data_IF_624780528498
#
_entry.id   IF_624780528498
#
_cell.length_a   1.000
_cell.length_b   1.000
_cell.length_c   1.000
_cell.angle_alpha   90.00
_cell.angle_beta   90.00
_cell.angle_gamma   90.00
#
_symmetry.space_group_name_H-M   'P 1'
#
loop_
_entity.id
_entity.type
_entity.pdbx_description
1 polymer ?
#
# COMPACT_ATOMS: atom_id res chain seq x y z
N UNK A 1 18.71 -0.74 14.07
CA UNK A 1 17.39 -0.75 14.37
C UNK A 1 16.57 0.10 13.21
N UNK A 2 15.80 -0.85 12.55
CA UNK A 2 15.05 -0.34 11.89
C UNK A 2 13.12 -0.27 11.89
N UNK A 3 13.02 0.82 12.30
CA UNK A 3 11.17 1.35 12.95
C UNK A 3 10.54 0.85 11.16
N UNK A 4 9.44 -0.28 11.13
CA UNK A 4 8.49 -0.36 10.86
C UNK A 4 7.03 0.12 11.56
N UNK A 5 6.09 1.22 10.46
CA UNK A 5 5.05 1.98 10.80
C UNK A 5 3.83 0.96 9.97
N UNK A 6 2.40 0.81 10.67
CA UNK A 6 1.72 -0.03 9.60
C UNK A 6 2.38 -1.04 10.11
N UNK A 7 3.41 -1.53 10.63
CA UNK A 7 3.61 -3.38 10.66
C UNK A 7 2.31 -3.74 10.71
N UNK A 8 0.97 -3.86 11.13
CA UNK A 8 0.26 -4.54 10.94
C UNK A 8 -0.90 -4.91 9.31
N UNK A 9 -0.29 -4.19 9.08
CA UNK A 9 -0.85 -4.18 7.83
C UNK A 9 -0.65 -4.68 6.98
N UNK A 10 -1.13 -4.90 5.14
CA UNK A 10 -0.75 -5.58 4.23
C UNK A 10 0.96 -5.62 3.52
N UNK A 11 1.40 -4.06 3.70
CA UNK A 11 2.54 -4.04 3.27
C UNK A 11 3.68 -4.44 4.44
N UNK A 12 3.15 -3.24 5.75
CA UNK A 12 3.87 -3.48 6.99
C UNK A 12 4.36 -4.94 7.67
N UNK A 13 3.38 -5.78 7.45
CA UNK A 13 3.55 -7.11 8.32
C UNK A 13 4.38 -7.78 7.22
N UNK A 14 4.56 -7.65 6.00
CA UNK A 14 5.39 -8.49 5.10
C UNK A 14 6.50 -8.44 4.95
N UNK A 15 6.98 -6.42 5.52
CA UNK A 15 8.18 -6.37 4.94
C UNK A 15 8.78 -6.34 6.74
N UNK A 16 8.27 -6.41 7.69
CA UNK A 16 8.55 -6.89 8.81
C UNK A 16 9.06 -8.21 8.47
N UNK A 17 8.32 -9.30 8.01
CA UNK A 17 8.83 -10.61 8.17
C UNK A 17 9.99 -10.97 7.00
N UNK A 18 10.19 -10.03 5.80
CA UNK A 18 11.27 -9.73 5.12
C UNK A 18 12.84 -9.26 5.64
N UNK A 19 12.62 -8.51 6.42
CA UNK A 19 13.61 -7.89 7.19
C UNK A 19 13.78 -8.69 8.39
N UNK A 20 12.76 -9.33 9.01
CA UNK A 20 13.44 -10.46 10.23
C UNK A 20 14.08 -11.68 9.54
N UNK A 21 13.91 -11.91 8.12
CA UNK A 21 14.26 -13.27 7.67
C UNK A 21 15.52 -12.84 6.88
N UNK A 22 16.07 -11.30 6.84
CA UNK A 22 17.62 -11.17 6.58
C UNK A 22 18.53 -10.95 7.34
N UNK A 23 17.85 -10.96 8.54
CA UNK A 23 18.57 -10.81 9.81
C UNK A 23 18.97 -9.85 10.74
N UNK A 24 17.90 -8.48 10.31
CA UNK A 24 17.66 -7.33 10.62
C UNK A 24 16.98 -7.04 11.97
N UNK A 25 17.41 -6.07 12.57
CA UNK A 25 16.74 -5.55 13.75
C UNK A 25 15.73 -4.82 13.32
N UNK A 26 14.49 -5.49 14.00
CA UNK A 26 13.05 -4.82 13.69
C UNK A 26 12.76 -4.13 14.53
N UNK A 27 11.81 -3.04 14.83
CA UNK A 27 11.01 -2.22 15.50
C UNK A 27 9.47 -2.63 14.62
N UNK A 28 8.48 -3.40 14.92
CA UNK A 28 7.19 -2.77 14.32
C UNK A 28 6.18 -2.07 15.77
N UNK A 29 5.85 -1.02 14.77
CA UNK A 29 4.81 0.07 15.50
C UNK A 29 3.49 -0.06 15.44
N UNK A 30 2.80 -0.14 16.16
CA UNK A 30 0.78 -0.74 16.51
C UNK A 30 0.48 -0.05 17.68
N UNK A 31 -0.72 0.47 17.16
CA UNK A 31 -1.56 0.65 18.52
C UNK A 31 -1.76 -0.44 19.33
N UNK A 32 -1.88 -1.66 18.91
CA UNK A 32 -2.05 -2.91 19.74
C UNK A 32 -0.83 -3.62 20.08
N UNK A 33 -0.07 -3.32 20.58
CA UNK A 33 0.88 -4.95 20.61
C UNK A 33 0.41 -6.34 21.01
N UNK A 34 -0.51 -6.02 21.73
CA UNK A 34 -1.02 -7.29 22.58
C UNK A 34 -1.32 -8.51 21.34
N UNK A 35 -1.90 -7.59 20.13
CA UNK A 35 -2.57 -8.31 18.83
C UNK A 35 -1.65 -8.47 17.97
N UNK A 36 -0.31 -7.63 17.76
CA UNK A 36 0.38 -8.02 16.76
C UNK A 36 0.94 -9.47 16.71
N UNK A 37 1.28 -10.19 15.70
CA UNK A 37 1.88 -11.25 15.45
C UNK A 37 3.06 -10.49 13.92
N UNK A 38 4.17 -11.36 14.76
CA UNK A 38 5.52 -10.73 14.32
C UNK A 38 6.53 -12.07 14.52
N UNK A 39 7.27 -12.31 13.53
CA UNK A 39 8.60 -12.76 13.70
C UNK A 39 9.21 -13.18 15.00
N UNK A 40 9.83 -14.38 15.21
CA UNK A 40 10.37 -14.05 16.54
C UNK A 40 11.98 -13.20 16.46
N UNK A 41 12.06 -12.48 17.59
CA UNK A 41 12.85 -11.37 17.82
C UNK A 41 12.90 -9.94 17.03
N UNK A 42 11.47 -9.82 16.78
CA UNK A 42 11.14 -8.37 16.35
C UNK A 42 10.38 -7.53 17.62
N UNK A 43 10.83 -6.50 18.22
CA UNK A 43 10.45 -5.72 18.86
C UNK A 43 9.22 -5.16 18.97
N UNK A 44 8.12 -5.18 19.71
CA UNK A 44 7.03 -4.74 19.24
C UNK A 44 6.29 -3.47 19.98
N UNK A 45 5.79 -2.09 19.86
CA UNK A 45 6.22 -0.86 20.25
C UNK A 45 4.87 -0.84 20.10
N UNK A 46 4.23 0.23 21.17
CA UNK A 46 3.05 0.59 21.04
C UNK A 46 3.41 2.20 20.62
N UNK A 47 2.52 2.85 19.39
CA UNK A 47 2.70 3.84 19.04
C UNK A 47 1.45 4.54 18.24
N UNK A 48 0.86 5.24 18.58
CA UNK A 48 -0.21 6.50 17.85
C UNK A 48 0.34 7.43 17.24
N UNK A 49 -0.39 7.64 15.92
CA UNK A 49 0.21 9.03 15.46
C UNK A 49 -0.72 10.24 15.87
N UNK A 50 -1.29 10.46 16.57
CA UNK A 50 -2.21 11.35 17.62
C UNK A 50 -1.41 11.58 19.21
N UNK A 51 -0.34 11.16 19.79
CA UNK A 51 0.47 10.74 20.53
C UNK A 51 1.51 11.10 20.39
N UNK A 52 2.51 12.73 20.48
CA UNK A 52 3.67 12.10 19.94
C UNK A 52 4.81 12.25 21.01
N UNK A 53 3.95 11.65 22.48
CA UNK A 53 4.99 10.76 23.29
C UNK A 53 5.21 9.27 23.10
N UNK A 54 4.21 8.80 22.36
CA UNK A 54 4.72 7.36 21.74
C UNK A 54 5.13 7.08 20.86
N UNK A 55 5.47 8.24 19.68
CA UNK A 55 6.39 8.35 18.81
C UNK A 55 7.52 8.64 19.19
N UNK A 56 7.93 9.35 20.36
CA UNK A 56 9.38 9.61 20.67
C UNK A 56 9.80 7.80 21.15
N UNK A 57 9.40 7.54 22.11
CA UNK A 57 9.47 5.99 22.61
C UNK A 57 10.41 5.19 21.76
N UNK A 58 9.03 5.16 20.50
CA UNK A 58 9.25 4.12 19.39
C UNK A 58 10.51 4.08 18.40
N UNK A 59 10.35 5.64 17.78
CA UNK A 59 12.10 6.03 17.10
C UNK A 59 13.17 5.99 17.99
N UNK A 60 13.50 5.87 19.25
CA UNK A 60 14.70 5.89 20.22
C UNK A 60 15.96 4.75 19.55
N UNK A 61 16.80 5.14 18.98
CA UNK A 61 17.88 4.14 18.78
C UNK A 61 17.55 3.49 17.49
N UNK A 62 16.59 4.17 16.77
CA UNK A 62 15.88 4.21 15.21
C UNK A 62 17.37 4.47 14.19
N UNK A 63 17.99 3.63 13.07
CA UNK A 63 18.26 4.30 12.07
C UNK A 63 17.86 4.60 10.90
N UNK A 64 17.12 3.68 10.80
CA UNK A 64 15.98 3.62 9.37
C UNK A 64 14.47 3.06 9.47
N UNK A 65 13.90 4.12 8.68
CA UNK A 65 12.29 4.14 8.97
C UNK A 65 11.36 3.65 7.90
N UNK A 66 10.46 2.95 7.67
CA UNK A 66 9.34 2.82 7.41
C UNK A 66 8.24 3.70 7.84
N UNK A 67 7.47 4.28 6.89
CA UNK A 67 6.74 5.74 7.24
C UNK A 67 5.35 5.36 6.20
N UNK A 68 4.49 4.62 7.26
CA UNK A 68 3.37 4.52 6.44
C UNK A 68 2.29 5.48 7.99
N UNK A 69 1.58 6.72 7.10
CA UNK A 69 0.61 7.49 8.01
C UNK A 69 -0.76 6.44 7.55
N UNK A 70 -1.88 6.63 8.38
CA UNK A 70 -3.13 6.58 7.91
C UNK A 70 -3.42 8.05 6.80
N UNK A 71 -3.52 7.52 5.36
CA UNK A 71 -4.09 8.95 4.33
C UNK A 71 -5.80 9.17 4.70
N UNK A 72 -5.62 9.91 4.47
CA UNK A 72 -6.84 10.67 4.47
C UNK A 72 -6.99 12.27 4.30
N UNK A 73 -8.36 13.02 4.40
CA UNK A 73 -8.48 14.43 4.30
C UNK A 73 -7.98 15.04 5.68
N UNK A 74 -6.94 15.66 5.39
CA UNK A 74 -6.37 16.59 6.26
C UNK A 74 -5.54 15.97 7.56
N UNK A 75 -5.29 14.39 7.06
CA UNK A 75 -4.30 13.59 7.88
C UNK A 75 -2.95 14.70 8.34
N UNK A 76 -2.46 14.22 9.26
CA UNK A 76 -1.06 14.91 9.71
C UNK A 76 -0.15 13.67 10.46
N UNK A 77 -0.81 12.72 9.75
CA UNK A 77 -0.05 11.16 10.34
C UNK A 77 1.51 10.73 10.55
N UNK A 78 1.71 11.47 8.75
CA UNK A 78 3.26 11.21 8.57
C UNK A 78 3.82 12.80 8.59
N UNK A 79 3.41 13.36 8.91
CA UNK A 79 4.05 14.68 9.21
C UNK A 79 4.59 14.49 10.84
N UNK A 80 3.90 13.84 12.09
CA UNK A 80 4.59 13.72 13.19
C UNK A 80 5.27 12.33 13.44
N UNK A 81 5.14 11.22 12.10
CA UNK A 81 5.81 10.66 12.15
C UNK A 81 7.22 10.75 11.70
N UNK A 82 7.51 11.53 10.80
CA UNK A 82 8.99 12.39 9.89
C UNK A 82 9.43 13.30 11.23
N UNK A 83 8.43 13.97 12.01
CA UNK A 83 8.91 15.07 12.91
C UNK A 83 9.72 13.84 14.32
N UNK A 84 9.20 12.65 14.40
CA UNK A 84 9.38 12.32 15.72
C UNK A 84 11.06 11.17 14.96
N UNK A 85 10.92 11.08 13.69
CA UNK A 85 11.98 10.37 13.09
C UNK A 85 13.21 11.35 13.07
N UNK A 86 13.21 12.08 12.18
CA UNK A 86 14.29 13.11 12.57
C UNK A 86 14.63 13.79 14.11
N UNK A 87 14.10 14.04 15.02
CA UNK A 87 14.08 14.06 16.51
C UNK A 87 15.24 13.12 16.91
N UNK A 88 14.73 11.89 16.59
CA UNK A 88 15.58 10.95 17.45
C UNK A 88 16.61 10.76 16.44
N UNK A 89 16.80 11.75 15.52
CA UNK A 89 18.38 10.85 14.31
C UNK A 89 18.25 9.82 13.63
N UNK A 90 17.34 9.79 12.86
CA UNK A 90 16.80 8.76 12.06
C UNK A 90 17.51 9.15 10.86
N UNK A 91 18.61 8.40 9.92
CA UNK A 91 19.52 8.70 8.78
C UNK A 91 18.67 8.17 7.41
N UNK A 92 17.80 7.59 7.44
CA UNK A 92 17.09 6.65 6.50
C UNK A 92 15.43 6.99 6.68
N UNK A 93 14.76 6.91 5.74
CA UNK A 93 13.46 7.64 5.70
C UNK A 93 13.05 6.93 4.19
N UNK A 94 11.85 5.94 4.78
CA UNK A 94 11.13 5.36 3.65
C UNK A 94 9.97 5.43 3.47
N UNK A 95 9.08 6.18 2.76
CA UNK A 95 7.89 6.98 2.83
C UNK A 95 6.84 6.16 1.82
N UNK A 96 5.85 5.23 2.19
CA UNK A 96 4.96 4.82 1.38
C UNK A 96 3.84 5.54 1.23
N UNK A 97 4.02 6.39 -0.64
CA UNK A 97 2.67 7.23 -0.81
C UNK A 97 1.21 6.01 -1.89
N UNK A 98 1.28 6.80 -2.68
CA UNK A 98 0.38 5.96 -3.69
C UNK A 98 0.81 7.00 -5.41
N UNK A 99 0.54 6.17 -6.21
CA UNK A 99 0.29 6.64 -7.90
C UNK A 99 -0.57 7.85 -7.50
N UNK A 100 -0.05 8.89 -8.35
CA UNK A 100 -1.18 10.47 -8.63
C UNK A 100 -0.56 11.19 -7.33
N UNK A 101 -0.15 11.01 -6.65
CA UNK A 101 0.33 11.97 -5.44
C UNK A 101 0.60 13.28 -5.98
N UNK A 102 -0.32 14.11 -5.72
CA UNK A 102 -0.18 15.91 -6.44
C UNK A 102 -0.62 16.07 -7.79
N UNK A 103 -1.34 14.66 -8.23
CA UNK A 103 -1.74 15.25 -9.46
C UNK A 103 -3.09 15.88 -9.25
N UNK A 104 -3.84 16.67 -10.16
CA UNK A 104 -4.79 17.58 -9.92
C UNK A 104 -6.12 16.41 -10.77
N UNK A 105 -5.65 15.73 -11.89
CA UNK A 105 -6.29 15.07 -12.27
C UNK A 105 -6.86 13.84 -11.51
N UNK A 106 -6.32 13.46 -10.42
CA UNK A 106 -6.72 11.93 -9.45
C UNK A 106 -7.75 12.96 -8.38
N UNK A 107 -7.90 14.22 -8.62
CA UNK A 107 -9.08 14.95 -7.43
C UNK A 107 -8.60 14.74 -6.38
N UNK A 108 -9.41 14.89 -4.90
CA UNK A 108 -8.95 15.03 -3.79
C UNK A 108 -7.83 14.55 -3.04
N UNK A 109 -8.14 12.51 -3.55
CA UNK A 109 -7.44 11.54 -3.48
C UNK A 109 -5.93 11.36 -3.46
N UNK A 110 -5.43 12.40 -4.72
CA UNK A 110 -4.43 12.67 -5.07
C UNK A 110 -3.83 13.73 -3.78
N UNK A 111 -4.23 14.36 -2.98
CA UNK A 111 -3.90 15.59 -2.15
C UNK A 111 -3.32 14.95 -0.87
N UNK A 112 -3.93 13.53 -0.07
CA UNK A 112 -3.67 12.67 0.51
C UNK A 112 -2.21 12.48 1.44
N UNK A 113 -1.19 12.31 0.31
CA UNK A 113 -0.40 12.12 0.85
C UNK A 113 0.76 13.18 0.66
N UNK A 114 0.48 14.31 -0.33
CA UNK A 114 1.09 15.52 -0.81
C UNK A 114 1.93 16.17 0.63
N UNK A 115 1.17 16.15 1.67
CA UNK A 115 1.57 16.67 2.89
C UNK A 115 2.88 15.83 3.46
N UNK A 116 2.74 14.49 3.36
CA UNK A 116 3.94 13.23 4.08
C UNK A 116 4.78 13.57 3.16
N UNK A 117 4.91 13.50 1.57
CA UNK A 117 5.55 13.07 0.97
C UNK A 117 6.82 14.27 1.29
N UNK A 118 5.81 15.93 1.12
CA UNK A 118 6.65 17.14 1.70
C UNK A 118 7.67 16.97 3.01
N UNK A 119 6.75 16.36 4.00
CA UNK A 119 7.75 16.78 5.21
C UNK A 119 8.65 15.75 5.04
N UNK A 120 9.25 14.59 4.52
CA UNK A 120 9.88 13.47 4.09
C UNK A 120 10.95 14.18 3.07
N UNK A 121 10.52 15.23 2.34
CA UNK A 121 11.51 15.58 1.35
C UNK A 121 12.25 16.87 2.27
N UNK A 122 11.95 17.58 3.29
CA UNK A 122 12.32 18.62 4.33
C UNK A 122 12.71 18.03 4.93
N UNK A 123 12.94 17.04 5.39
CA UNK A 123 13.17 16.49 6.62
C UNK A 123 15.00 16.13 6.65
N UNK A 124 15.96 17.05 5.56
CA UNK A 124 17.15 16.75 5.72
C UNK A 124 18.08 15.32 6.05
N UNK A 125 17.37 14.04 6.08
CA UNK A 125 17.70 13.01 5.92
C UNK A 125 18.01 12.12 4.87
N UNK A 126 18.66 10.98 4.31
CA UNK A 126 18.16 9.93 3.24
C UNK A 126 16.73 9.86 2.96
N UNK A 127 16.09 10.27 1.64
CA UNK A 127 14.85 9.88 1.88
C UNK A 127 14.36 8.87 0.63
N UNK A 128 13.65 7.99 0.60
CA UNK A 128 13.06 7.49 -0.37
C UNK A 128 11.52 7.19 -0.54
N UNK A 129 10.80 7.67 -1.74
CA UNK A 129 9.13 7.97 -1.99
C UNK A 129 8.70 6.54 -2.60
N UNK A 130 7.77 5.95 -2.44
CA UNK A 130 7.70 4.80 -3.00
C UNK A 130 5.88 4.98 -3.02
N UNK A 131 5.42 4.80 -4.79
CA UNK A 131 3.91 5.39 -5.13
C UNK A 131 3.61 4.02 -5.79
N UNK A 132 3.18 3.12 -5.14
CA UNK A 132 2.53 2.09 -5.62
C UNK A 132 1.10 2.22 -6.81
N UNK A 133 1.08 1.18 -7.44
CA UNK A 133 -0.40 1.63 -8.34
C UNK A 133 -1.29 0.34 -7.46
N UNK A 134 -2.08 -0.12 -7.40
CA UNK A 134 -3.16 -1.20 -7.46
C UNK A 134 -2.67 -2.12 -6.89
N UNK A 135 -2.98 -2.25 -5.21
CA UNK A 135 -2.68 -3.81 -4.87
C UNK A 135 -3.23 -5.04 -5.08
N UNK A 136 -2.76 -5.93 -5.79
CA UNK A 136 -3.51 -7.48 -6.27
C UNK A 136 -3.91 -7.68 -5.06
N UNK A 137 -4.05 -7.59 -3.64
CA UNK A 137 -4.83 -8.04 -2.57
C UNK A 137 -5.96 -6.75 -2.48
N UNK A 138 -6.10 -6.11 -3.20
CA UNK A 138 -7.61 -5.60 -3.11
C UNK A 138 -8.81 -6.72 -3.37
N UNK A 139 -8.39 -7.53 -4.14
CA UNK A 139 -9.55 -8.48 -4.77
C UNK A 139 -9.87 -9.42 -3.86
N UNK A 140 -8.80 -9.35 -2.89
CA UNK A 140 -9.54 -10.51 -1.49
C UNK A 140 -10.64 -9.95 -0.95
N UNK A 141 -11.16 -8.90 -1.51
CA UNK A 141 -12.62 -8.31 -0.86
C UNK A 141 -13.56 -9.00 -1.92
N UNK A 142 -13.29 -9.78 -3.21
CA UNK A 142 -13.94 -10.27 -3.85
C UNK A 142 -14.45 -11.82 -3.30
N UNK A 143 -14.10 -11.57 -2.24
CA UNK A 143 -13.67 -13.73 -2.30
C UNK A 143 -15.48 -14.29 -1.85
N UNK A 144 -16.09 -13.75 -1.01
CA UNK A 144 -17.06 -13.56 -0.52
C UNK A 144 -17.93 -13.82 -1.71
N UNK A 145 -18.56 -12.69 -2.86
CA UNK A 145 -19.24 -12.87 -3.90
C UNK A 145 -18.77 -13.97 -4.57
N UNK A 146 -17.18 -14.22 -4.83
CA UNK A 146 -16.51 -15.50 -6.12
C UNK A 146 -17.33 -16.89 -5.34
N UNK A 147 -16.92 -17.08 -3.71
CA UNK A 147 -17.18 -17.85 -2.84
C UNK A 147 -19.01 -18.52 -3.44
N UNK A 148 -19.73 -17.67 -3.64
CA UNK A 148 -21.38 -17.10 -4.12
C UNK A 148 -21.88 -17.73 -5.09
N UNK A 149 -20.75 -17.59 -6.24
CA UNK A 149 -20.78 -17.39 -8.00
C UNK A 149 -21.50 -16.13 -8.07
N UNK A 150 -21.45 -14.98 -7.43
CA UNK A 150 -22.08 -13.66 -7.56
C UNK A 150 -21.01 -12.62 -7.91
N UNK A 151 -21.62 -11.94 -8.75
CA UNK A 151 -20.78 -10.92 -9.85
C UNK A 151 -19.90 -9.94 -9.04
N UNK A 152 -18.47 -9.70 -9.24
CA UNK A 152 -17.65 -8.94 -8.11
C UNK A 152 -17.87 -7.51 -9.03
N UNK A 153 -18.22 -6.37 -7.99
CA UNK A 153 -18.15 -5.19 -8.01
C UNK A 153 -16.83 -4.33 -9.04
N UNK A 154 -17.55 -3.86 -9.99
CA UNK A 154 -16.24 -3.10 -10.93
C UNK A 154 -16.28 -1.87 -10.69
N UNK A 155 -15.61 -0.47 -10.32
CA UNK A 155 -15.69 0.54 -10.17
C UNK A 155 -15.11 1.80 -11.24
N UNK A 156 -14.50 0.95 -12.23
CA UNK A 156 -13.55 1.67 -12.44
C UNK A 156 -13.59 0.55 -14.24
N UNK A 157 -14.47 0.34 -14.73
CA UNK A 157 -14.83 -0.03 -15.82
C UNK A 157 -14.02 -0.97 -16.74
N UNK A 158 -13.43 -0.80 -17.75
CA UNK A 158 -12.70 -0.83 -18.68
C UNK A 158 -10.96 -0.16 -18.04
N UNK A 159 -11.00 0.75 -17.15
CA UNK A 159 -10.01 1.26 -16.55
C UNK A 159 -8.60 0.39 -16.61
N UNK A 160 -7.64 0.38 -17.07
CA UNK A 160 -6.30 -0.15 -16.38
C UNK A 160 -5.45 0.59 -15.35
N UNK A 161 -4.92 -0.28 -15.11
CA UNK A 161 -4.15 0.15 -14.02
C UNK A 161 -2.94 -1.34 -13.96
N UNK A 162 -1.45 -0.77 -13.34
CA UNK A 162 -0.48 -1.49 -12.93
C UNK A 162 -0.47 -2.11 -12.04
N UNK A 163 -1.18 -3.31 -11.97
CA UNK A 163 -1.56 -4.07 -10.30
C UNK A 163 -0.26 -5.13 -9.78
N UNK A 164 0.24 -4.24 -8.54
CA UNK A 164 1.51 -5.07 -8.42
C UNK A 164 0.77 -5.87 -7.17
N UNK A 165 1.86 -6.52 -6.66
CA UNK A 165 1.75 -7.65 -5.85
C UNK A 165 2.31 -6.77 -4.62
N UNK A 166 2.06 -6.49 -3.35
CA UNK A 166 2.36 -5.92 -2.38
C UNK A 166 3.43 -6.55 -1.25
N UNK A 167 3.75 -8.42 -1.92
CA UNK A 167 5.40 -8.65 -1.77
C UNK A 167 6.46 -7.97 -2.29
N UNK A 168 6.13 -7.52 -3.12
CA UNK A 168 7.16 -6.98 -4.31
C UNK A 168 7.26 -5.25 -3.75
N UNK A 169 6.14 -4.37 -3.53
CA UNK A 169 6.28 -3.41 -2.74
C UNK A 169 7.16 -3.24 -1.31
N UNK A 170 6.66 -4.38 -0.26
CA UNK A 170 7.51 -4.55 0.68
C UNK A 170 8.80 -5.44 0.36
N UNK A 171 9.35 -5.71 -0.33
CA UNK A 171 10.90 -6.64 -0.72
C UNK A 171 11.46 -5.23 -1.34
N UNK A 172 10.68 -3.90 -2.32
CA UNK A 172 11.79 -2.78 -2.44
C UNK A 172 11.58 -1.85 -1.39
N UNK A 173 10.94 -1.69 -0.61
CA UNK A 173 10.96 -0.80 0.62
C UNK A 173 12.51 -1.79 1.70
N UNK A 174 12.24 -2.58 1.47
CA UNK A 174 13.52 -3.80 2.47
C UNK A 174 14.50 -3.66 2.07
N UNK A 175 14.89 -3.26 0.55
CA UNK A 175 16.11 -3.46 -0.12
C UNK A 175 16.63 -2.14 0.38
N UNK A 176 15.54 -1.06 -0.41
CA UNK A 176 15.97 0.39 0.04
C UNK A 176 16.83 0.75 1.64
N UNK A 177 15.40 -0.08 2.56
CA UNK A 177 15.78 0.17 4.12
C UNK A 177 17.35 -0.02 4.32
N UNK A 178 17.90 -1.36 3.97
CA UNK A 178 19.24 -2.10 4.25
C UNK A 178 20.30 -1.72 3.29
N UNK A 179 20.40 -1.74 1.67
CA UNK A 179 21.31 -0.90 0.78
C UNK A 179 22.11 0.36 0.64
N UNK A 180 20.80 0.95 0.92
CA UNK A 180 21.27 2.40 0.44
C UNK A 180 21.12 2.76 -0.93
N UNK A 181 21.99 3.87 -1.48
CA UNK A 181 21.58 4.35 -2.67
C UNK A 181 20.51 4.92 -3.16
N UNK A 182 19.31 5.15 -2.39
CA UNK A 182 18.42 5.55 -2.97
C UNK A 182 17.61 6.77 -2.32
N UNK A 183 18.45 7.49 -1.87
CA UNK A 183 18.52 9.13 -1.93
C UNK A 183 17.71 9.69 -2.71
N UNK A 184 16.88 10.45 -2.06
CA UNK A 184 16.17 11.83 -3.04
C UNK A 184 15.42 11.14 -4.15
N UNK A 185 15.17 9.67 -4.38
CA UNK A 185 14.38 9.41 -5.30
C UNK A 185 12.49 9.13 -4.91
N UNK A 186 12.00 9.00 -5.57
CA UNK A 186 10.58 8.38 -5.89
C UNK A 186 10.66 7.85 -6.75
N UNK A 187 10.18 6.22 -6.72
CA UNK A 187 9.93 5.32 -7.39
C UNK A 187 7.97 4.97 -7.88
N UNK A 188 7.43 4.57 -8.78
CA UNK A 188 6.33 4.43 -9.09
C UNK A 188 6.17 3.04 -9.57
N UNK A 189 5.78 2.06 -8.38
CA UNK A 189 5.61 0.64 -8.15
C UNK A 189 4.54 -0.34 -8.88
N UNK A 190 4.83 -0.28 -10.15
CA UNK A 190 3.46 -1.56 -10.77
C UNK A 190 4.11 -2.89 -10.83
N UNK A 191 2.88 -3.51 -11.37
CA UNK A 191 3.09 -4.47 -12.07
C UNK A 191 3.38 -4.82 -13.27
N UNK A 192 4.34 -6.07 -14.06
CA UNK A 192 4.43 -5.89 -14.91
C UNK A 192 3.51 -5.19 -16.40
N UNK A 193 2.63 -5.30 -16.25
CA UNK A 193 1.22 -5.35 -17.06
C UNK A 193 0.12 -4.45 -16.22
N UNK A 194 -0.46 -3.63 -17.35
CA UNK A 194 -1.57 -2.71 -16.80
C UNK A 194 -2.87 -3.42 -17.01
N UNK A 195 -3.94 -4.25 -16.40
CA UNK A 195 -4.85 -4.85 -16.17
C UNK A 195 -6.29 -4.37 -15.85
N UNK A 196 -6.96 -4.51 -16.26
CA UNK A 196 -8.49 -4.04 -15.76
C UNK A 196 -9.38 -4.83 -15.10
N UNK A 197 -10.05 -4.56 -13.87
CA UNK A 197 -10.94 -5.22 -13.29
C UNK A 197 -12.01 -6.10 -14.09
N UNK A 198 -12.22 -6.19 -15.15
CA UNK A 198 -12.86 -7.45 -15.96
C UNK A 198 -11.73 -8.84 -16.37
N UNK A 199 -10.08 -8.17 -16.63
CA UNK A 199 -9.42 -9.31 -17.34
C UNK A 199 -8.64 -9.57 -15.77
N UNK A 200 -8.48 -8.74 -14.91
CA UNK A 200 -8.16 -9.56 -13.12
C UNK A 200 -9.33 -10.48 -12.92
N UNK A 201 -10.85 -10.55 -13.36
CA UNK A 201 -11.87 -11.32 -12.83
C UNK A 201 -11.47 -12.60 -13.78
N UNK A 202 -10.69 -12.64 -15.22
CA UNK A 202 -10.69 -13.31 -16.25
C UNK A 202 -9.38 -14.38 -15.67
N UNK A 203 -8.30 -13.84 -15.30
CA UNK A 203 -7.28 -14.15 -14.62
C UNK A 203 -7.83 -15.03 -13.61
N UNK A 204 -8.45 -14.52 -12.39
CA UNK A 204 -9.07 -15.25 -11.59
C UNK A 204 -9.68 -16.46 -11.80
N UNK A 205 -10.94 -16.61 -12.31
CA UNK A 205 -11.46 -17.46 -12.92
C UNK A 205 -10.39 -18.76 -13.70
N UNK A 206 -9.59 -18.09 -14.57
CA UNK A 206 -8.84 -19.63 -15.36
C UNK A 206 -8.27 -20.32 -13.75
N UNK A 207 -7.54 -19.52 -12.81
CA UNK A 207 -6.62 -19.83 -11.69
C UNK A 207 -7.33 -20.76 -10.69
N UNK A 208 -8.86 -20.43 -10.88
CA UNK A 208 -10.12 -21.38 -9.78
C UNK A 208 -10.90 -22.46 -10.49
N UNK A 209 -10.69 -22.30 -12.05
CA UNK A 209 -11.37 -23.23 -13.04
C UNK A 209 -12.86 -23.03 -12.64
N UNK A 210 -13.38 -21.63 -12.45
CA UNK A 210 -14.81 -21.63 -12.61
C UNK A 210 -14.62 -19.76 -12.91
N UNK A 211 -16.32 -20.01 -13.68
CA UNK A 211 -16.54 -18.51 -13.75
C UNK A 211 -16.48 -17.12 -12.96
N UNK A 212 -15.93 -16.43 -13.04
CA UNK A 212 -15.92 -15.14 -11.90
C UNK A 212 -15.96 -13.93 -12.85
N UNK A 213 -17.20 -13.89 -12.68
CA UNK A 213 -17.90 -11.98 -13.48
C UNK A 213 -18.08 -10.80 -12.79
N UNK A 214 -18.11 -9.74 -13.57
CA UNK A 214 -18.09 -8.50 -12.47
C UNK A 214 -19.49 -7.63 -13.39
N UNK A 215 -20.03 -6.72 -12.47
CA UNK A 215 -21.13 -6.04 -12.96
C UNK A 215 -20.34 -4.40 -12.76
N UNK A 216 -20.37 -3.64 -13.56
CA UNK A 216 -20.33 -2.13 -13.58
C UNK A 216 -20.67 -1.58 -12.72
N UNK A 217 -20.32 -0.55 -11.74
CA UNK A 217 -20.73 0.19 -10.50
C UNK A 217 -21.31 0.99 -11.33
N UNK A 218 -22.38 2.29 -11.08
CA UNK A 218 -22.42 3.75 -11.38
C UNK A 218 -21.72 4.31 -10.63
N UNK A 219 -21.65 5.71 -10.36
CA UNK A 219 -20.99 6.79 -9.26
C UNK A 219 -21.46 6.37 -8.46
N UNK A 220 -23.02 6.34 -8.62
CA UNK A 220 -23.80 6.57 -7.07
C UNK A 220 -23.95 4.92 -6.07
N UNK A 221 -23.93 4.17 -6.79
CA UNK A 221 -23.31 2.58 -6.68
C UNK A 221 -22.43 2.77 -6.19
N UNK A 222 -21.25 3.21 -6.58
CA UNK A 222 -20.05 3.23 -6.04
C UNK A 222 -20.00 3.81 -4.75
N UNK A 223 -20.25 5.15 -5.21
CA UNK A 223 -20.58 5.81 -3.67
C UNK A 223 -20.66 4.66 -2.34
N UNK A 224 -22.03 4.22 -2.68
CA UNK A 224 -22.67 3.45 -1.51
C UNK A 224 -22.35 2.48 -1.16
N UNK A 225 -21.26 1.67 -2.02
CA UNK A 225 -20.57 0.35 -1.63
C UNK A 225 -19.33 0.70 -1.05
N UNK A 226 -18.54 2.09 -0.97
CA UNK A 226 -17.73 2.52 -0.27
C UNK A 226 -18.15 2.79 1.05
N UNK A 227 -18.95 3.12 1.11
CA UNK A 227 -19.81 3.52 2.94
C UNK A 227 -20.50 2.43 3.13
N UNK A 228 -20.67 1.85 2.39
CA UNK A 228 -21.65 0.77 3.32
C UNK A 228 -20.72 -0.93 3.73
N UNK A 229 -20.41 -1.00 2.62
CA UNK A 229 -19.02 -1.93 2.06
C UNK A 229 -17.87 -2.20 2.64
N UNK A 230 -17.19 -1.25 2.78
CA UNK A 230 -15.85 -0.81 3.10
C UNK A 230 -15.67 0.29 4.72
N UNK A 231 -16.93 0.68 4.72
CA UNK A 231 -16.80 1.14 6.20
C UNK A 231 -16.28 3.10 5.78
N UNK A 232 -15.98 3.88 4.72
CA UNK A 232 -15.22 4.83 4.40
C UNK A 232 -16.76 5.96 4.89
N UNK A 233 -16.20 7.12 5.37
CA UNK A 233 -17.09 8.17 5.54
C UNK A 233 -16.69 9.04 4.13
N UNK A 234 -17.89 9.68 4.05
CA UNK A 234 -18.35 10.87 2.71
C UNK A 234 -17.03 11.58 2.31
N UNK A 235 -16.04 11.83 3.19
CA UNK A 235 -15.14 13.01 2.47
C UNK A 235 -14.17 11.39 1.59
N UNK A 236 -14.29 10.71 2.48
CA UNK A 236 -13.01 9.67 1.86
C UNK A 236 -13.74 8.64 0.61
N UNK A 237 -15.29 8.64 0.72
CA UNK A 237 -15.94 7.66 -0.50
C UNK A 237 -15.87 8.96 -1.38
N UNK A 238 -16.08 10.67 -1.59
CA UNK A 238 -15.75 11.09 -2.74
C UNK A 238 -14.41 11.40 -2.79
N UNK A 239 -13.08 10.82 -2.26
CA UNK A 239 -11.82 10.72 -2.86
C UNK A 239 -11.70 9.88 -3.58
N UNK A 240 -12.31 8.63 -3.30
CA UNK A 240 -12.53 7.86 -3.58
C UNK A 240 -13.01 7.45 -5.35
N UNK A 241 -14.29 8.27 -5.16
CA UNK A 241 -14.75 7.89 -6.42
C UNK A 241 -13.99 8.82 -7.37
N UNK A 242 -13.49 9.82 -7.00
CA UNK A 242 -13.00 10.77 -7.98
C UNK A 242 -11.50 9.90 -8.65
N UNK A 243 -10.89 9.27 -7.86
CA UNK A 243 -9.82 8.18 -8.12
C UNK A 243 -10.10 7.23 -9.50
N UNK A 244 -11.39 6.61 -8.77
CA UNK A 244 -12.17 5.69 -9.27
C UNK A 244 -12.42 6.13 -10.95
N UNK A 245 -12.42 7.15 -11.43
CA UNK A 245 -13.06 7.78 -12.36
C UNK A 245 -11.62 8.26 -13.37
N UNK A 246 -11.19 8.60 -12.22
CA UNK A 246 -9.36 8.69 -13.35
C UNK A 246 -9.24 7.22 -14.14
N UNK A 247 -8.89 6.23 -13.12
CA UNK A 247 -9.02 4.88 -13.56
C UNK A 247 -9.74 4.43 -14.67
N UNK A 248 -11.23 4.93 -14.95
CA UNK A 248 -11.67 4.96 -15.85
C UNK A 248 -11.88 5.61 -17.02
N UNK A 249 -10.69 6.79 -16.89
CA UNK A 249 -10.63 8.20 -17.67
C UNK A 249 -9.20 7.42 -19.04
N UNK A 250 -8.72 6.44 -17.80
CA UNK A 250 -7.08 5.63 -18.44
C UNK A 250 -6.10 6.55 -17.73
N UNK A 251 -6.58 7.32 -16.51
CA UNK A 251 -5.34 7.78 -16.18
C UNK A 251 -4.23 6.71 -15.16
N UNK A 252 -4.47 6.14 -15.07
CA UNK A 252 -4.31 5.06 -14.06
C UNK A 252 -3.20 3.51 -14.98
N UNK A 253 -3.32 4.06 -16.25
CA UNK A 253 -2.70 2.58 -17.30
C UNK A 253 -1.16 2.77 -17.26
N UNK A 254 -0.72 2.84 -16.37
CA UNK A 254 0.97 2.71 -16.51
C UNK A 254 1.73 1.80 -15.73
N UNK A 255 2.23 1.46 -16.22
CA UNK A 255 3.64 0.55 -15.87
C UNK A 255 4.73 1.35 -15.81
N UNK A 256 5.90 1.19 -15.03
CA UNK A 256 7.36 1.73 -14.48
C UNK A 256 8.22 0.00 -14.99
N UNK A 257 9.55 0.37 -14.79
CA UNK A 257 10.71 -0.46 -14.71
C UNK A 257 11.07 -0.30 -13.25
N UNK A 258 10.80 0.66 -12.59
CA UNK A 258 10.86 1.03 -11.07
C UNK A 258 10.87 -0.12 -10.26
N UNK A 259 10.14 -0.93 -10.20
CA UNK A 259 10.35 -1.81 -8.92
C UNK A 259 11.36 -2.95 -9.40
N UNK A 260 11.62 -2.92 -11.04
CA UNK A 260 12.20 -4.24 -11.41
C UNK A 260 13.64 -3.69 -11.37
N UNK A 261 13.69 -2.32 -11.40
CA UNK A 261 15.36 -1.95 -11.00
C UNK A 261 15.68 -2.13 -9.60
N UNK A 262 14.78 -2.17 -8.61
CA UNK A 262 15.43 -2.14 -7.31
C UNK A 262 15.10 -3.78 -7.24
N UNK A 263 14.33 -4.23 -7.89
CA UNK A 263 14.18 -6.24 -7.11
C UNK A 263 15.88 -6.92 -8.19
N UNK A 264 15.74 -6.15 -9.06
CA UNK A 264 17.32 -7.23 -9.98
C UNK A 264 16.25 -8.01 -10.50
N UNK A 265 14.91 -8.12 -10.62
CA UNK A 265 13.84 -9.31 -11.46
C UNK A 265 12.86 -8.36 -11.77
N UNK A 266 11.82 -9.06 -13.04
CA UNK A 266 10.44 -8.47 -13.20
C UNK A 266 9.91 -8.75 -11.53
N UNK A 267 8.55 -7.70 -11.82
CA UNK A 267 7.58 -7.77 -10.66
C UNK A 267 6.74 -9.14 -10.35
N UNK A 268 5.72 -9.51 -9.89
CA UNK A 268 5.26 -10.82 -10.12
C UNK A 268 3.64 -10.00 -10.63
N UNK A 269 3.27 -10.90 -11.62
CA UNK A 269 2.45 -10.98 -12.33
C UNK A 269 0.78 -11.05 -11.69
N UNK A 270 -0.09 -10.49 -11.82
CA UNK A 270 -1.25 -10.65 -11.19
C UNK A 270 -1.86 -12.14 -10.95
N UNK A 271 -1.18 -12.84 -12.08
CA UNK A 271 -1.84 -14.45 -12.11
C UNK A 271 -0.96 -15.14 -11.12
N UNK A 272 0.52 -15.07 -11.00
CA UNK A 272 1.33 -15.28 -9.88
C UNK A 272 0.86 -15.10 -8.41
N UNK A 273 0.24 -13.92 -8.27
CA UNK A 273 -0.45 -13.48 -7.22
C UNK A 273 -1.62 -14.60 -6.74
N UNK A 274 -2.54 -13.91 -8.14
CA UNK A 274 -3.97 -14.87 -7.64
C UNK A 274 -3.68 -16.34 -7.10
N UNK A 275 -2.71 -17.44 -8.08
CA UNK A 275 -2.69 -18.81 -7.92
C UNK A 275 -1.79 -18.85 -6.55
N UNK A 276 -1.40 -18.06 -6.16
CA UNK A 276 -0.35 -18.56 -4.25
C UNK A 276 -2.00 -17.91 -3.38
N UNK A 277 -2.71 -17.03 -3.90
CA UNK A 277 -4.07 -16.84 -2.99
C UNK A 277 -4.68 -17.53 -3.10
N UNK A 278 -4.95 -18.41 -4.25
CA UNK A 278 -6.37 -19.45 -4.61
C UNK A 278 -7.48 -19.66 -3.68
N UNK A 279 -6.90 -19.94 -2.17
CA UNK A 279 -7.57 -20.55 -1.23
C UNK A 279 -8.15 -19.56 -0.90
N UNK A 280 -8.52 -18.07 -0.81
CA UNK A 280 -9.01 -17.21 -0.47
C UNK A 280 -9.87 -17.15 -1.12
N UNK A 281 -10.74 -17.46 -2.47
CA UNK A 281 -11.61 -17.44 -3.18
C UNK A 281 -11.87 -19.21 -3.30
N UNK A 282 -11.96 -19.80 -2.39
CA UNK A 282 -12.10 -21.48 -2.34
C UNK A 282 -13.33 -21.52 -1.86
N UNK A 283 -13.52 -20.98 -0.74
CA UNK A 283 -14.29 -21.62 0.67
C UNK A 283 -15.27 -20.19 0.14
N UNK A 284 -16.21 -21.17 -0.46
CA UNK A 284 -17.80 -20.25 -0.37
C UNK A 284 -19.03 -21.88 0.05
#
# INVERSE_FOLDING_TARGET
>A
MILVTGATGTIGSELVRQLAARGEKVRALTRDPAGAQVPPGVEVVRGDYLDPGSLQGATAGVTAAFLLGAPGPGSRHDQALVAAAVAAGVHRLVKLSAIGTGDPEVGPSGDWHVPGEQAVRDSGTEWTILRPSSFASNTLSWAQAVGRGEPVPNMTGDGLSGVIDPRDVSEVAARILVDGGHGERTYTLTGPEAISVPEQAAVLASVLGRPVTTRDLSPDETRDHLLTAWGFDEAQAAGILAGTAFVRGGGNAVVTEDAAEVLGRSARTYGEWAEDHRQAFAAG
#
